data_IF_038420827162
#
_entry.id   IF_038420827162
#
_cell.length_a   1.000
_cell.length_b   1.000
_cell.length_c   1.000
_cell.angle_alpha   90.00
_cell.angle_beta   90.00
_cell.angle_gamma   90.00
#
_symmetry.space_group_name_H-M   'P 1'
#
loop_
_entity.id
_entity.type
_entity.pdbx_description
1 polymer ?
#
# COMPACT_ATOMS: atom_id res chain seq x y z
N UNK A 1 12.35 -17.67 13.16
CA UNK A 1 12.42 -16.22 12.81
C UNK A 1 10.83 -16.28 13.31
N UNK A 2 10.64 -15.15 14.12
CA UNK A 2 9.37 -14.74 14.47
C UNK A 2 8.59 -13.99 13.60
N UNK A 3 7.50 -15.20 13.50
CA UNK A 3 6.31 -14.30 12.50
C UNK A 3 5.67 -13.10 12.75
N UNK A 4 5.03 -12.04 12.08
CA UNK A 4 4.51 -11.01 12.52
C UNK A 4 3.45 -10.86 12.98
N UNK A 5 2.87 -10.52 14.26
CA UNK A 5 1.82 -10.58 14.57
C UNK A 5 0.74 -9.90 14.24
N UNK A 6 -0.36 -10.21 13.34
CA UNK A 6 -1.14 -10.21 12.28
C UNK A 6 -2.42 -9.16 13.45
N UNK A 7 -2.84 -9.44 14.49
CA UNK A 7 -3.95 -8.74 15.24
C UNK A 7 -4.04 -7.91 15.44
N UNK A 8 -3.33 -6.62 14.97
CA UNK A 8 -3.38 -5.59 14.54
C UNK A 8 -4.50 -5.05 13.39
N UNK A 9 -4.52 -6.08 12.05
CA UNK A 9 -4.47 -5.83 10.97
C UNK A 9 -6.21 -6.11 10.87
N UNK A 10 -6.46 -6.67 11.81
CA UNK A 10 -8.15 -7.14 11.90
C UNK A 10 -8.54 -5.72 12.22
N UNK A 11 -8.58 -4.76 12.23
CA UNK A 11 -9.19 -3.74 12.85
C UNK A 11 -9.27 -2.45 10.61
N UNK A 12 -10.27 -1.78 11.41
CA UNK A 12 -11.22 -1.19 10.16
C UNK A 12 -9.73 -0.50 9.54
N UNK A 13 -9.04 0.53 10.21
CA UNK A 13 -8.00 1.42 10.21
C UNK A 13 -6.34 0.81 9.22
N UNK A 14 -6.52 0.04 9.78
CA UNK A 14 -5.43 -1.06 9.14
C UNK A 14 -6.17 -2.06 7.88
N UNK A 15 -6.74 -2.27 7.93
CA UNK A 15 -7.89 -2.79 6.56
C UNK A 15 -7.53 -1.58 5.27
N UNK A 16 -8.05 -0.72 5.81
CA UNK A 16 -8.27 0.46 5.24
C UNK A 16 -6.56 1.03 4.89
N UNK A 17 -5.33 0.82 5.18
CA UNK A 17 -3.78 0.75 4.95
C UNK A 17 -3.89 -0.12 3.78
N UNK A 18 -4.14 -1.21 4.35
CA UNK A 18 -4.36 -2.39 3.29
C UNK A 18 -4.57 -2.27 2.15
N UNK A 19 -6.32 -1.73 2.11
CA UNK A 19 -6.83 -1.20 0.45
C UNK A 19 -5.87 -0.07 -0.04
N UNK A 20 -5.23 0.73 0.55
CA UNK A 20 -4.36 2.11 0.05
C UNK A 20 -3.06 1.30 -0.28
N UNK A 21 -2.67 0.13 -0.14
CA UNK A 21 -1.64 -0.17 -0.77
C UNK A 21 -1.56 -1.20 -1.60
N UNK A 22 -3.16 -1.85 -1.47
CA UNK A 22 -3.24 -2.57 -2.73
C UNK A 22 -3.69 -1.47 -4.07
N UNK A 23 -4.49 -0.53 -3.71
CA UNK A 23 -5.17 0.26 -4.70
C UNK A 23 -3.86 1.01 -5.47
N UNK A 24 -2.46 1.99 -4.50
CA UNK A 24 -1.52 2.15 -5.08
C UNK A 24 -0.82 1.41 -5.80
N UNK A 25 -1.04 0.09 -5.90
CA UNK A 25 0.11 -1.51 -6.26
C UNK A 25 1.60 -1.65 -5.84
N UNK A 26 1.38 -0.69 -4.61
CA UNK A 26 2.88 -1.05 -3.69
C UNK A 26 2.50 -2.68 -3.37
N UNK A 27 1.49 -3.32 -3.19
CA UNK A 27 1.51 -4.89 -2.67
C UNK A 27 0.46 -5.43 -3.67
N UNK A 28 0.08 -6.83 -3.97
CA UNK A 28 -0.36 -7.98 -4.97
C UNK A 28 -0.89 -9.03 -3.96
N UNK A 29 -1.54 -9.93 -4.83
CA UNK A 29 -2.10 -11.41 -4.27
C UNK A 29 -0.97 -11.61 -3.33
N UNK A 30 0.07 -12.03 -4.26
CA UNK A 30 1.18 -12.49 -3.70
C UNK A 30 1.96 -12.36 -2.23
N UNK A 31 1.36 -11.00 -1.75
CA UNK A 31 1.57 -10.62 -0.62
C UNK A 31 0.54 -10.80 0.29
N UNK A 32 -0.85 -10.67 0.32
CA UNK A 32 -1.87 -10.56 0.78
C UNK A 32 -2.64 -11.94 0.99
N UNK A 33 -2.47 -12.86 0.54
CA UNK A 33 -2.73 -14.17 0.78
C UNK A 33 -1.50 -14.83 1.83
N UNK A 34 -0.33 -14.66 1.85
CA UNK A 34 -0.19 -15.37 2.62
C UNK A 34 -0.35 -14.65 4.25
N UNK A 35 -1.04 -13.79 4.48
CA UNK A 35 -1.44 -12.36 5.25
C UNK A 35 -2.74 -13.44 5.78
N UNK A 36 -3.53 -13.73 5.19
CA UNK A 36 -4.79 -14.08 4.81
C UNK A 36 -4.90 -15.51 5.41
N UNK A 37 -3.57 -16.50 5.09
CA UNK A 37 -4.01 -17.73 5.34
C UNK A 37 -3.16 -18.07 6.84
N UNK A 38 -1.99 -17.33 7.20
CA UNK A 38 -1.87 -16.89 8.63
C UNK A 38 -2.44 -16.54 9.58
N UNK A 39 -3.39 -15.60 9.40
CA UNK A 39 -4.63 -15.12 10.21
C UNK A 39 -5.92 -16.45 9.93
N UNK A 40 -6.18 -17.41 9.04
CA UNK A 40 -6.92 -18.20 8.95
C UNK A 40 -6.25 -18.95 9.75
N UNK A 41 -5.37 -19.31 10.09
CA UNK A 41 -4.31 -20.78 10.45
C UNK A 41 -4.82 -20.30 12.23
N UNK A 42 -4.52 -18.99 13.00
CA UNK A 42 -4.01 -19.11 13.88
C UNK A 42 -5.49 -18.68 14.71
N UNK A 43 -6.32 -17.91 13.63
CA UNK A 43 -7.72 -17.67 14.77
C UNK A 43 -8.71 -18.67 14.18
N UNK A 44 -9.39 -19.16 15.63
CA UNK A 44 -10.48 -19.98 15.66
C UNK A 44 -11.59 -19.73 15.11
N UNK A 45 -11.68 -18.20 14.86
CA UNK A 45 -12.81 -17.66 14.13
C UNK A 45 -12.67 -16.53 13.00
N UNK A 46 -11.74 -16.81 12.08
CA UNK A 46 -11.58 -16.02 11.13
C UNK A 46 -12.61 -14.69 11.06
N UNK A 47 -12.40 -13.37 10.36
CA UNK A 47 -13.26 -12.41 9.82
C UNK A 47 -13.63 -12.87 8.43
N UNK A 48 -14.53 -12.96 7.75
CA UNK A 48 -15.39 -13.83 6.76
C UNK A 48 -14.61 -12.54 5.17
N UNK A 49 -14.77 -11.64 5.66
CA UNK A 49 -14.13 -10.70 5.02
C UNK A 49 -12.35 -11.13 4.14
N UNK A 50 -11.60 -11.88 5.42
CA UNK A 50 -9.99 -12.34 5.14
C UNK A 50 -10.39 -13.56 4.53
N UNK A 51 -11.40 -14.48 4.85
CA UNK A 51 -12.02 -15.47 4.15
C UNK A 51 -12.07 -15.71 2.64
N UNK A 52 -12.79 -14.50 2.22
CA UNK A 52 -13.02 -14.10 0.93
C UNK A 52 -11.92 -13.55 0.51
N UNK A 53 -10.92 -12.44 0.68
CA UNK A 53 -9.91 -11.94 0.72
C UNK A 53 -8.62 -13.21 0.13
N UNK A 54 -8.76 -13.90 0.64
CA UNK A 54 -7.59 -15.56 0.46
C UNK A 54 -7.86 -16.03 -0.75
N UNK A 55 -9.15 -16.27 -1.30
CA UNK A 55 -9.55 -16.74 -2.65
C UNK A 55 -9.49 -15.83 -4.10
N UNK A 56 -9.21 -14.50 -3.90
CA UNK A 56 -9.28 -14.13 -4.87
C UNK A 56 -7.49 -13.46 -5.26
N UNK A 57 -7.33 -13.63 -6.86
CA UNK A 57 -5.86 -12.83 -6.99
C UNK A 57 -6.15 -11.79 -8.27
N UNK A 58 -7.51 -11.31 -8.65
CA UNK A 58 -7.73 -10.54 -9.17
C UNK A 58 -7.82 -8.95 -8.10
N UNK A 59 -7.20 -7.88 -8.37
CA UNK A 59 -7.26 -6.95 -7.85
C UNK A 59 -8.35 -6.14 -7.73
N UNK A 60 -9.46 -5.87 -8.57
CA UNK A 60 -10.20 -5.19 -8.50
C UNK A 60 -11.52 -5.56 -7.58
N UNK A 61 -11.44 -6.89 -7.50
CA UNK A 61 -12.06 -7.83 -6.64
C UNK A 61 -11.91 -7.58 -5.21
N UNK A 62 -10.71 -7.97 -4.73
CA UNK A 62 -9.84 -7.73 -3.56
C UNK A 62 -9.84 -6.30 -3.14
N UNK A 63 -10.04 -5.37 -3.75
CA UNK A 63 -10.49 -4.12 -3.24
C UNK A 63 -11.67 -3.79 -2.90
N UNK A 64 -12.47 -4.57 -3.95
CA UNK A 64 -14.14 -4.32 -3.59
C UNK A 64 -14.08 -5.25 -2.20
N UNK A 65 -13.92 -6.51 -1.73
CA UNK A 65 -13.69 -6.90 -0.48
C UNK A 65 -13.26 -5.98 0.63
N UNK A 66 -12.32 -5.76 0.96
CA UNK A 66 -11.56 -5.12 1.84
C UNK A 66 -12.41 -3.74 1.06
N UNK A 67 -12.55 -3.22 0.32
CA UNK A 67 -13.50 -1.93 0.45
C UNK A 67 -14.64 -2.33 1.67
N UNK A 68 -15.64 -3.46 1.07
CA UNK A 68 -16.76 -3.73 1.57
C UNK A 68 -16.69 -3.38 3.24
N UNK A 69 -15.85 -4.03 3.68
CA UNK A 69 -15.38 -4.07 5.00
C UNK A 69 -14.78 -3.04 5.79
N UNK A 70 -14.13 -2.46 5.03
CA UNK A 70 -13.47 -0.78 5.46
C UNK A 70 -14.62 -0.20 6.00
N UNK A 71 -15.50 0.22 4.64
CA UNK A 71 -16.32 1.49 4.67
C UNK A 71 -18.07 1.14 5.06
N UNK A 72 -18.16 -0.43 5.95
CA UNK A 72 -19.23 -1.00 5.99
C UNK A 72 -19.44 -0.51 7.36
N UNK A 73 -20.93 -0.38 8.10
CA UNK A 73 -21.00 0.36 9.45
C UNK A 73 -20.55 -0.93 10.91
N UNK A 74 -19.52 -0.08 11.87
CA UNK A 74 -19.97 1.74 12.07
C UNK A 74 -19.22 1.95 11.19
N UNK A 75 -19.65 3.40 10.90
CA UNK A 75 -18.80 3.89 9.80
C UNK A 75 -17.61 4.91 10.94
N UNK A 76 -16.21 4.64 10.55
CA UNK A 76 -15.39 5.65 10.84
C UNK A 76 -14.85 6.60 9.76
N UNK A 77 -14.29 7.88 10.24
CA UNK A 77 -13.43 8.93 9.88
C UNK A 77 -11.42 7.94 9.26
N UNK A 78 -11.42 7.81 8.75
CA UNK A 78 -9.87 7.59 8.71
C UNK A 78 -8.94 8.83 8.05
N UNK A 79 -7.82 9.01 8.58
CA UNK A 79 -6.62 10.05 8.87
C UNK A 79 -6.01 9.50 8.23
N UNK A 80 -5.69 11.12 7.47
CA UNK A 80 -4.63 11.12 6.57
C UNK A 80 -4.50 9.72 5.35
N UNK A 81 -5.42 9.48 4.60
CA UNK A 81 -5.72 8.16 3.48
C UNK A 81 -4.97 8.68 2.24
N UNK A 82 -4.81 10.12 1.89
CA UNK A 82 -4.34 10.40 0.85
C UNK A 82 -2.48 10.55 1.22
N UNK A 83 -2.60 11.14 1.86
CA UNK A 83 -0.91 11.17 2.16
C UNK A 83 -0.52 9.53 2.16
N UNK A 84 -1.06 8.70 3.05
CA UNK A 84 -0.62 7.12 3.09
C UNK A 84 -0.56 6.80 1.43
N UNK A 85 -1.74 7.11 0.71
CA UNK A 85 -1.80 6.63 -0.70
C UNK A 85 -0.36 7.20 -1.28
N UNK A 86 -0.06 8.39 -1.10
CA UNK A 86 1.38 9.11 -1.41
C UNK A 86 2.23 8.28 -0.96
N UNK A 87 2.52 8.35 0.09
CA UNK A 87 3.77 7.28 0.64
C UNK A 87 3.98 5.84 -0.11
N UNK A 88 2.34 5.27 -0.35
CA UNK A 88 3.19 4.05 -1.15
C UNK A 88 3.47 4.49 -2.68
N UNK A 89 3.31 5.27 -3.09
CA UNK A 89 3.61 5.15 -4.69
C UNK A 89 5.23 6.00 -4.26
N UNK A 90 5.56 6.75 -3.30
CA UNK A 90 7.07 6.95 -2.79
C UNK A 90 7.76 5.85 -2.64
N UNK A 91 6.80 5.04 -2.16
CA UNK A 91 8.08 3.54 -2.25
C UNK A 91 8.13 2.96 -3.43
N UNK A 92 7.13 2.65 -4.05
CA UNK A 92 7.11 2.06 -5.58
C UNK A 92 8.06 3.04 -6.17
N UNK A 93 8.00 4.39 -6.20
CA UNK A 93 9.20 5.10 -6.85
C UNK A 93 10.80 4.78 -6.47
N UNK A 94 10.64 4.81 -4.87
CA UNK A 94 12.04 4.58 -4.28
C UNK A 94 12.36 3.23 -4.93
N UNK A 95 11.67 2.02 -5.10
CA UNK A 95 11.99 0.76 -5.56
C UNK A 95 12.33 0.41 -6.80
N UNK A 96 11.85 1.29 -7.55
CA UNK A 96 11.97 1.39 -9.00
C UNK A 96 11.06 1.08 -9.95
N UNK A 97 9.80 1.04 -9.08
CA UNK A 97 8.41 0.50 -9.96
C UNK A 97 7.94 1.46 -10.49
N UNK A 98 8.06 2.71 -10.38
CA UNK A 98 7.29 3.46 -11.12
C UNK A 98 8.40 4.72 -11.39
N UNK A 99 8.43 5.74 -12.71
CA UNK A 99 8.95 6.89 -12.54
C UNK A 99 8.96 8.04 -12.05
N UNK A 100 9.21 9.12 -11.66
CA UNK A 100 9.14 10.05 -10.49
C UNK A 100 8.02 10.65 -11.55
N UNK A 101 7.87 10.95 -12.69
CA UNK A 101 6.95 11.59 -13.40
C UNK A 101 5.56 10.69 -13.06
N UNK A 102 5.76 9.36 -13.35
CA UNK A 102 4.20 8.81 -13.13
C UNK A 102 3.90 8.49 -11.69
N UNK A 103 4.75 8.92 -10.84
CA UNK A 103 4.21 9.35 -9.04
C UNK A 103 3.69 10.95 -9.21
N UNK A 104 4.39 11.66 -9.74
CA UNK A 104 3.65 12.63 -9.44
C UNK A 104 2.33 13.16 -10.05
N UNK A 105 2.49 12.24 -11.35
CA UNK A 105 1.06 12.10 -12.29
C UNK A 105 -0.13 11.49 -11.63
N UNK A 106 0.19 10.19 -10.55
CA UNK A 106 -0.75 9.30 -9.92
C UNK A 106 -1.18 9.95 -9.14
N UNK A 107 -0.14 10.87 -8.10
CA UNK A 107 0.22 11.85 -6.83
C UNK A 107 -1.59 12.83 -7.14
N UNK A 108 -0.91 13.54 -8.36
CA UNK A 108 -1.96 14.75 -8.66
C UNK A 108 -3.58 13.99 -8.54
N UNK A 109 -3.30 12.78 -9.70
CA UNK A 109 -4.75 12.72 -9.57
C UNK A 109 -5.61 12.26 -8.91
N UNK A 110 -5.12 11.33 -7.59
CA UNK A 110 -5.15 11.20 -6.24
C UNK A 110 -5.49 12.11 -5.53
N UNK A 111 -5.15 13.05 -5.59
CA UNK A 111 -4.96 14.17 -4.73
C UNK A 111 -6.39 15.47 -5.45
N UNK A 112 -6.65 15.40 -6.46
CA UNK A 112 -7.71 15.80 -6.93
C UNK A 112 -9.23 14.79 -6.29
N UNK A 113 -9.27 13.22 -6.55
CA UNK A 113 -10.08 12.85 -6.29
C UNK A 113 -10.64 12.88 -4.84
N UNK A 114 -9.62 12.86 -4.00
CA UNK A 114 -9.74 13.14 -2.67
C UNK A 114 -9.01 14.34 -1.74
N UNK A 115 -10.06 15.40 -1.57
CA UNK A 115 -9.56 16.52 -0.95
C UNK A 115 -8.96 16.72 -0.13
N UNK A 116 -8.49 15.33 1.35
CA UNK A 116 -7.97 15.05 2.49
C UNK A 116 -6.80 14.76 2.56
N UNK A 117 -5.82 15.89 2.17
CA UNK A 117 -4.45 15.61 2.16
C UNK A 117 -3.52 16.29 2.34
N UNK A 118 -2.44 16.82 2.45
CA UNK A 118 -1.63 18.09 3.39
C UNK A 118 -1.17 18.86 1.99
N UNK A 119 -1.36 18.28 0.76
CA UNK A 119 -1.24 19.11 -0.65
C UNK A 119 -2.45 18.47 -1.22
N UNK A 120 -2.56 19.61 -2.18
CA UNK A 120 -3.74 19.56 -3.46
C UNK A 120 -3.11 18.78 -4.78
N UNK A 121 -4.04 18.81 -5.39
CA UNK A 121 -3.70 18.03 -6.55
C UNK A 121 -2.93 19.44 -7.65
N UNK A 122 -2.99 20.44 -7.33
CA UNK A 122 -2.04 21.74 -7.66
C UNK A 122 -0.21 21.76 -7.33
N UNK A 123 -0.44 21.34 -6.20
CA UNK A 123 1.41 21.26 -5.71
C UNK A 123 2.23 20.44 -6.52
N UNK A 124 1.29 18.92 -6.76
CA UNK A 124 1.58 17.78 -7.48
C UNK A 124 1.70 17.96 -9.19
N UNK A 125 0.85 18.81 -9.72
CA UNK A 125 0.95 19.01 -11.28
C UNK A 125 1.94 20.49 -11.18
N UNK A 126 1.80 21.25 -10.43
CA UNK A 126 3.12 22.50 -10.50
C UNK A 126 4.52 21.65 -10.39
N UNK A 127 5.03 20.58 -9.84
CA UNK A 127 6.08 19.56 -9.48
C UNK A 127 6.26 18.88 -11.31
N UNK A 128 5.31 18.91 -11.89
CA UNK A 128 5.40 18.12 -13.28
C UNK A 128 5.84 18.99 -14.30
N UNK A 129 5.03 20.35 -14.04
CA UNK A 129 5.15 21.32 -14.90
C UNK A 129 6.69 22.12 -15.11
N UNK A 130 7.13 21.83 -13.36
CA UNK A 130 8.83 22.22 -13.40
C UNK A 130 10.04 21.39 -13.56
N UNK A 131 9.53 20.06 -13.46
CA UNK A 131 10.21 18.83 -14.11
C UNK A 131 10.07 18.91 -15.84
N UNK A 132 9.07 19.33 -16.40
CA UNK A 132 8.52 19.69 -18.03
C UNK A 132 9.45 20.54 -17.74
N UNK A 133 9.64 21.85 -17.84
CA UNK A 133 10.26 22.95 -18.12
C UNK A 133 11.55 22.98 -17.76
N UNK A 134 12.61 21.68 -16.84
CA UNK A 134 13.61 21.79 -16.77
C UNK A 134 14.55 20.92 -17.87
N UNK A 135 13.33 20.13 -18.80
CA UNK A 135 13.62 19.27 -19.57
C UNK A 135 14.15 17.92 -18.98
N UNK A 136 13.84 17.32 -18.41
CA UNK A 136 13.60 16.39 -17.45
C UNK A 136 14.91 16.37 -16.41
N UNK A 137 15.40 17.55 -16.05
CA UNK A 137 16.79 17.38 -15.28
C UNK A 137 16.58 17.04 -13.85
N UNK A 138 17.64 15.44 -14.04
CA UNK A 138 17.99 14.55 -12.44
C UNK A 138 18.05 15.94 -11.23
N UNK A 139 19.04 16.82 -11.52
CA UNK A 139 18.79 17.60 -10.02
C UNK A 139 17.31 17.94 -9.81
N UNK A 140 16.69 18.72 -10.82
CA UNK A 140 15.34 18.80 -10.25
C UNK A 140 14.62 17.73 -10.27
N UNK A 141 14.73 16.88 -10.24
CA UNK A 141 13.60 15.51 -10.48
C UNK A 141 14.28 15.53 -8.14
N UNK A 142 15.64 15.39 -8.36
CA UNK A 142 16.52 15.07 -6.77
C UNK A 142 15.39 16.02 -5.94
N UNK A 143 15.92 17.23 -6.09
CA UNK A 143 15.37 18.05 -5.06
C UNK A 143 13.44 17.88 -4.84
N UNK A 144 13.03 17.58 -5.99
CA UNK A 144 11.67 17.27 -5.54
C UNK A 144 11.57 16.03 -4.88
N UNK A 145 12.23 15.30 -5.15
CA UNK A 145 12.58 14.05 -3.98
C UNK A 145 12.69 14.02 -3.17
N UNK A 146 13.31 15.11 -2.72
CA UNK A 146 13.80 15.76 -1.57
C UNK A 146 12.94 16.36 -0.30
N UNK A 147 12.26 17.08 -1.32
CA UNK A 147 11.56 17.88 -0.40
C UNK A 147 9.91 17.09 -0.11
N UNK A 148 9.38 15.95 -1.28
CA UNK A 148 8.59 14.84 -0.45
C UNK A 148 9.08 14.26 0.60
N UNK A 149 10.27 13.69 0.07
CA UNK A 149 10.65 12.82 1.39
C UNK A 149 10.82 13.69 2.79
N UNK A 150 10.99 14.84 2.85
CA UNK A 150 11.17 15.50 3.97
C UNK A 150 9.32 15.92 4.72
N UNK A 151 8.58 16.22 3.99
CA UNK A 151 7.22 16.80 4.61
C UNK A 151 6.86 15.38 4.51
N UNK A 152 6.55 13.90 3.86
CA UNK A 152 6.08 13.06 4.34
C UNK A 152 6.38 11.54 4.92
N UNK A 153 7.40 12.81 5.49
CA UNK A 153 8.70 11.47 6.19
C UNK A 153 8.14 10.65 7.65
N UNK A 154 6.87 11.34 8.34
CA UNK A 154 6.11 10.33 9.21
C UNK A 154 5.02 9.32 8.54
N UNK A 155 4.68 9.40 7.44
CA UNK A 155 3.71 8.93 6.67
C UNK A 155 4.56 7.68 5.84
N UNK A 156 5.71 8.20 5.17
CA UNK A 156 6.84 6.86 4.47
C UNK A 156 7.18 6.11 5.08
N UNK A 157 7.64 6.37 7.02
CA UNK A 157 7.93 6.07 8.08
C UNK A 157 6.55 4.27 7.98
N UNK A 158 5.97 5.08 8.41
CA UNK A 158 4.58 4.13 8.65
C UNK A 158 4.10 3.28 7.98
N UNK A 159 3.55 3.68 6.25
CA UNK A 159 4.06 3.03 5.07
C UNK A 159 5.22 1.58 4.97
N UNK A 160 6.08 2.04 5.00
CA UNK A 160 7.34 1.28 5.07
C UNK A 160 7.30 0.28 6.33
N UNK A 161 6.65 0.36 7.21
CA UNK A 161 6.79 -0.89 8.28
C UNK A 161 5.51 -1.53 8.38
N UNK A 162 4.27 -1.04 7.55
CA UNK A 162 3.22 -2.06 7.50
C UNK A 162 3.90 -2.78 6.15
N UNK A 163 4.75 -2.54 4.98
CA UNK A 163 4.83 -2.89 3.47
C UNK A 163 6.01 -4.29 4.19
N UNK A 164 6.74 -3.75 4.99
CA UNK A 164 7.99 -4.90 5.53
C UNK A 164 7.04 -6.05 6.16
N UNK A 165 5.69 -6.13 6.84
CA UNK A 165 5.34 -7.30 7.20
C UNK A 165 4.89 -8.32 6.45
N UNK A 166 3.96 -6.87 5.46
CA UNK A 166 3.24 -8.08 3.84
C UNK A 166 4.82 -8.94 3.52
N UNK A 167 6.19 -8.19 3.32
CA UNK A 167 7.22 -8.60 2.98
C UNK A 167 7.63 -9.66 3.48
N UNK A 168 7.53 -9.73 4.81
CA UNK A 168 7.88 -10.97 5.57
C UNK A 168 6.68 -11.76 5.40
N UNK A 169 5.69 -11.90 5.40
CA UNK A 169 4.46 -12.85 5.27
C UNK A 169 4.91 -13.47 3.42
N UNK A 170 5.27 -13.06 2.61
CA UNK A 170 5.47 -13.39 1.48
C UNK A 170 6.92 -14.43 1.56
N UNK A 171 7.53 -13.74 1.89
CA UNK A 171 8.89 -14.66 2.21
C UNK A 171 8.46 -15.94 2.89
N UNK A 172 7.72 -15.97 3.95
CA UNK A 172 7.45 -16.58 4.86
C UNK A 172 6.80 -18.25 4.00
N UNK A 173 5.97 -17.48 3.35
CA UNK A 173 4.75 -18.28 2.06
C UNK A 173 5.51 -19.01 1.30
N UNK A 174 6.87 -18.42 0.63
CA UNK A 174 7.55 -18.98 -0.39
C UNK A 174 8.54 -20.02 -0.01
N UNK A 175 8.71 -20.19 1.95
CA UNK A 175 9.72 -21.08 2.24
C UNK A 175 8.87 -22.33 2.72
N UNK A 176 7.47 -22.17 3.06
CA UNK A 176 6.88 -23.31 3.24
C UNK A 176 6.24 -24.06 2.01
N UNK A 177 6.05 -23.51 0.90
CA UNK A 177 6.15 -24.29 -0.91
C UNK A 177 7.34 -24.72 -1.04
N UNK A 178 8.79 -24.34 -0.19
CA UNK A 178 10.04 -25.24 -0.95
C UNK A 178 10.14 -26.59 -0.40
N UNK A 179 9.30 -26.53 1.25
CA UNK A 179 9.54 -28.18 1.95
C UNK A 179 8.49 -29.08 1.87
N UNK A 180 7.29 -29.16 0.72
CA UNK A 180 6.58 -30.12 0.79
C UNK A 180 7.43 -31.41 0.13
N UNK A 181 6.45 -32.71 0.29
CA UNK A 181 7.04 -33.89 0.67
C UNK A 181 8.00 -34.37 -0.90
N UNK A 182 8.92 -34.99 -0.75
CA UNK A 182 9.20 -35.65 -2.19
C UNK A 182 8.72 -36.63 -2.21
N UNK A 183 6.98 -36.93 -3.09
CA UNK A 183 6.97 -38.23 -2.98
C UNK A 183 7.70 -38.72 -3.84
N UNK A 184 8.10 -40.00 -4.05
CA UNK A 184 8.84 -41.03 -4.43
C UNK A 184 7.77 -41.89 -4.17
#
# INVERSE_FOLDING_TARGET
>A
MNQPDYRPMLCKTKAERLYLMLQSGLIYCDHYIPFCDNVIKDEDNPPGWILELATVTYIPDALNIIGTYVWSEPFIQFEQSADFYIACLFLRYQQRHISWRTFLEQAGHYSDAYQEGYYDCSYYYGMTNQLVESEHNLHCEEIQVQEIAHQFATVIACAREIYHDFVLWFRAGKSQNMTGPSHV
#
